data_IF_689320644320
#
_entry.id   IF_689320644320
#
_cell.length_a   1.000
_cell.length_b   1.000
_cell.length_c   1.000
_cell.angle_alpha   90.00
_cell.angle_beta   90.00
_cell.angle_gamma   90.00
#
_symmetry.space_group_name_H-M   'P 1'
#
loop_
_entity.id
_entity.type
_entity.pdbx_description
1 polymer ?
#
# COMPACT_ATOMS: atom_id res chain seq x y z
N UNK A 1 1.35 -24.36 -4.15
CA UNK A 1 0.85 -23.40 -4.14
C UNK A 1 -0.03 -23.28 -3.02
N UNK A 2 -0.43 -22.22 -2.82
CA UNK A 2 -1.42 -21.29 -1.83
C UNK A 2 -2.99 -21.59 -2.30
N UNK A 3 -4.00 -22.09 -0.98
CA UNK A 3 -5.15 -23.02 -1.65
C UNK A 3 -6.16 -22.33 -0.29
N UNK A 4 -5.89 -21.62 0.53
CA UNK A 4 -6.68 -20.52 1.34
C UNK A 4 -7.83 -19.63 0.49
N UNK A 5 -8.74 -19.41 0.94
CA UNK A 5 -9.72 -18.45 0.61
C UNK A 5 -9.26 -16.75 1.02
N UNK A 6 -8.25 -16.75 1.49
CA UNK A 6 -7.71 -15.22 1.65
C UNK A 6 -6.17 -15.41 1.48
N UNK A 7 -5.26 -14.75 0.69
CA UNK A 7 -3.91 -14.41 0.38
C UNK A 7 -3.20 -13.20 1.32
N UNK A 8 -2.60 -13.40 2.13
CA UNK A 8 -1.62 -12.82 2.90
C UNK A 8 -0.21 -12.57 1.90
N UNK A 9 0.01 -11.62 1.72
CA UNK A 9 1.31 -10.98 1.45
C UNK A 9 2.29 -9.79 2.68
N UNK A 10 3.47 -10.46 2.29
CA UNK A 10 4.16 -9.77 3.83
C UNK A 10 5.37 -9.72 3.24
N UNK A 11 5.85 -8.46 3.76
CA UNK A 11 7.56 -8.64 3.80
C UNK A 11 8.58 -9.45 4.53
N UNK A 12 9.37 -9.80 4.45
CA UNK A 12 10.35 -10.89 5.23
C UNK A 12 10.45 -9.92 6.20
N UNK A 13 10.97 -8.63 6.69
CA UNK A 13 11.00 -8.00 7.63
C UNK A 13 9.81 -7.68 8.57
N UNK A 14 8.35 -7.99 8.44
CA UNK A 14 7.39 -8.01 9.20
C UNK A 14 7.40 -8.89 10.19
N UNK A 15 7.10 -8.42 11.57
CA UNK A 15 6.43 -9.20 12.44
C UNK A 15 5.36 -8.94 13.14
N UNK A 16 4.53 -10.43 12.40
CA UNK A 16 2.98 -10.20 12.92
C UNK A 16 2.69 -10.82 13.82
N UNK A 17 1.87 -11.03 14.37
CA UNK A 17 1.67 -12.32 15.61
C UNK A 17 0.05 -13.25 14.48
N UNK A 18 0.30 -14.35 15.18
CA UNK A 18 -1.41 -15.21 14.27
C UNK A 18 -2.62 -14.47 14.58
N UNK A 19 -2.51 -14.07 15.87
CA UNK A 19 -3.68 -13.80 16.13
C UNK A 19 -4.51 -12.24 15.24
N UNK A 20 -2.97 -11.27 14.84
CA UNK A 20 -3.49 -10.20 14.22
C UNK A 20 -3.64 -11.14 12.60
N UNK A 21 -3.28 -11.61 12.15
CA UNK A 21 -3.48 -12.68 10.74
C UNK A 21 -4.67 -13.16 10.43
N UNK A 22 -5.30 -13.75 11.71
CA UNK A 22 -6.41 -14.42 12.14
C UNK A 22 -7.76 -13.14 11.97
N UNK A 23 -7.29 -11.90 12.63
CA UNK A 23 -8.05 -10.69 12.31
C UNK A 23 -8.02 -10.41 11.02
N UNK A 24 -6.96 -10.38 9.88
CA UNK A 24 -7.00 -10.00 8.75
C UNK A 24 -8.04 -10.48 7.77
N UNK A 25 -8.19 -12.15 7.98
CA UNK A 25 -8.48 -13.01 7.28
C UNK A 25 -10.41 -12.29 7.97
N UNK A 26 -10.78 -12.45 8.77
CA UNK A 26 -12.16 -12.24 9.31
C UNK A 26 -12.56 -10.87 8.86
N UNK A 27 -11.80 -9.93 8.09
CA UNK A 27 -11.89 -8.52 7.14
C UNK A 27 -13.18 -9.40 5.93
N UNK A 28 -12.25 -10.41 5.72
CA UNK A 28 -12.95 -10.62 4.28
C UNK A 28 -14.20 -11.12 4.11
N UNK A 29 -14.60 -11.94 5.64
CA UNK A 29 -15.45 -12.20 5.48
C UNK A 29 -16.83 -11.63 5.90
N UNK A 30 -16.45 -10.12 6.20
CA UNK A 30 -17.64 -9.20 6.37
C UNK A 30 -17.15 -7.98 5.94
N UNK A 31 -17.31 -8.00 4.75
CA UNK A 31 -17.03 -7.47 3.37
C UNK A 31 -17.37 -8.20 1.90
N UNK A 32 -18.23 -8.60 1.42
CA UNK A 32 -18.54 -9.08 0.23
C UNK A 32 -17.56 -8.11 -1.06
N UNK A 33 -17.69 -7.04 -0.88
CA UNK A 33 -16.78 -6.35 -2.30
C UNK A 33 -15.18 -5.78 -1.35
N UNK A 34 -14.59 -6.74 -0.73
CA UNK A 34 -13.36 -6.19 -0.39
C UNK A 34 -13.09 -6.71 -1.62
N UNK A 35 -11.88 -6.12 -2.31
CA UNK A 35 -10.92 -6.56 -2.84
C UNK A 35 -9.28 -6.38 -2.30
N UNK A 36 -8.73 -5.63 -1.58
CA UNK A 36 -7.45 -5.60 -0.78
C UNK A 36 -7.71 -5.12 0.86
N UNK A 37 -7.03 -5.43 1.86
CA UNK A 37 -6.78 -5.17 3.05
C UNK A 37 -5.50 -5.20 3.21
N UNK A 38 -5.18 -3.87 3.77
CA UNK A 38 -3.90 -4.19 4.58
C UNK A 38 -3.97 -3.21 5.44
N UNK A 39 -2.41 -3.51 6.29
CA UNK A 39 -2.08 -2.71 7.52
C UNK A 39 -1.71 -1.34 7.67
N UNK A 40 -1.46 -1.02 6.53
CA UNK A 40 -1.07 0.37 6.52
C UNK A 40 -1.41 0.71 4.92
N UNK A 41 -2.70 1.47 5.07
CA UNK A 41 -3.11 2.25 3.70
C UNK A 41 -3.24 3.74 3.72
N UNK A 42 -3.53 4.46 2.77
CA UNK A 42 -3.64 6.09 2.40
C UNK A 42 -4.66 6.09 1.34
N UNK A 43 -5.16 7.48 1.48
CA UNK A 43 -6.44 7.76 1.11
C UNK A 43 -5.68 9.66 1.08
N UNK A 44 -6.56 10.47 -0.22
CA UNK A 44 -7.15 11.40 -0.54
C UNK A 44 -8.02 12.36 0.84
N UNK A 45 -7.57 13.29 1.60
CA UNK A 45 -6.31 14.35 1.54
C UNK A 45 -5.09 13.42 1.75
N UNK A 46 -4.30 13.60 1.15
CA UNK A 46 -2.90 12.30 1.72
C UNK A 46 -2.81 12.37 3.13
N UNK A 47 -3.61 11.34 3.87
CA UNK A 47 -3.06 10.93 5.20
C UNK A 47 -2.75 9.22 5.25
N UNK A 48 -2.00 8.36 6.07
CA UNK A 48 -1.88 7.38 5.83
C UNK A 48 -2.19 6.79 7.93
N UNK A 49 -3.13 5.55 7.26
CA UNK A 49 -3.85 4.87 8.14
C UNK A 49 -3.16 3.55 8.74
N UNK A 50 -2.87 3.38 9.71
CA UNK A 50 -1.99 2.59 10.30
C UNK A 50 -2.01 2.05 11.80
N UNK A 51 -1.97 0.78 12.15
CA UNK A 51 -1.91 0.81 14.04
C UNK A 51 -0.32 0.12 13.86
N UNK A 52 0.61 -0.25 13.11
CA UNK A 52 1.94 -0.39 12.41
C UNK A 52 3.21 0.09 13.23
N UNK A 53 4.17 -0.08 13.83
CA UNK A 53 5.20 0.33 14.10
C UNK A 53 6.24 -0.03 13.20
N UNK A 54 7.47 0.94 12.54
CA UNK A 54 8.20 0.35 11.81
C UNK A 54 9.69 1.16 12.41
N UNK A 55 10.80 0.63 11.75
CA UNK A 55 11.90 1.34 12.13
C UNK A 55 13.02 0.92 13.84
N UNK A 56 14.07 1.64 13.74
CA UNK A 56 14.67 1.34 14.59
C UNK A 56 15.52 2.43 15.46
N UNK A 57 14.80 3.14 16.67
CA UNK A 57 14.00 2.21 17.60
C UNK A 57 12.62 2.78 16.83
N UNK A 58 11.76 1.64 17.25
CA UNK A 58 10.57 1.63 16.27
C UNK A 58 9.75 2.37 16.66
N UNK A 59 8.89 3.68 15.97
CA UNK A 59 8.02 4.46 15.71
C UNK A 59 6.37 4.39 15.02
N UNK A 60 5.80 5.12 15.70
CA UNK A 60 4.23 4.73 14.90
C UNK A 60 3.88 5.19 13.54
N UNK A 61 3.59 4.36 12.88
CA UNK A 61 3.08 4.75 11.20
C UNK A 61 1.91 5.49 11.31
N UNK A 62 1.85 6.42 10.81
CA UNK A 62 0.25 7.52 10.32
C UNK A 62 -0.33 7.51 11.81
N UNK A 63 -1.48 7.74 11.15
CA UNK A 63 -2.77 8.01 12.06
C UNK A 63 -3.44 6.42 12.44
N UNK A 64 -3.53 6.42 13.72
CA UNK A 64 -4.30 4.98 14.50
C UNK A 64 -5.90 5.14 14.02
N UNK A 65 -6.34 3.68 13.96
CA UNK A 65 -7.55 3.24 13.53
C UNK A 65 -8.44 2.22 14.72
N UNK A 66 -9.39 2.37 14.78
CA UNK A 66 -9.74 1.13 15.70
C UNK A 66 -11.04 0.37 14.82
N UNK A 67 -10.73 0.34 13.47
CA UNK A 67 -11.66 -0.64 12.78
C UNK A 67 -11.50 -0.24 11.56
N UNK A 68 -12.03 -0.86 10.11
CA UNK A 68 -11.56 -0.70 8.73
C UNK A 68 -12.03 0.64 8.45
N UNK A 69 -11.02 1.32 7.72
CA UNK A 69 -11.06 2.98 7.05
C UNK A 69 -11.15 2.41 5.13
N UNK A 70 -11.99 2.84 4.80
CA UNK A 70 -11.33 3.12 2.91
C UNK A 70 -10.32 3.69 2.82
N UNK A 71 -9.84 3.46 1.67
CA UNK A 71 -8.61 4.07 1.69
C UNK A 71 -8.36 3.90 0.20
N UNK A 72 -7.60 4.49 -0.90
CA UNK A 72 -7.05 4.06 -2.45
C UNK A 72 -6.17 3.27 -2.50
N UNK A 73 -5.36 3.06 -1.36
CA UNK A 73 -4.14 2.54 -1.55
C UNK A 73 -3.68 1.24 -0.18
N UNK A 74 -2.73 0.68 -0.82
CA UNK A 74 -2.47 -0.24 0.99
C UNK A 74 -0.96 0.06 0.53
N UNK A 75 -0.13 -0.16 1.74
CA UNK A 75 1.51 -0.20 1.03
C UNK A 75 1.46 -1.97 1.65
N UNK A 76 2.63 -2.27 0.39
CA UNK A 76 3.06 -3.46 0.31
C UNK A 76 3.72 -4.51 1.14
N UNK A 77 3.84 -3.88 2.67
CA UNK A 77 4.93 -4.42 3.19
C UNK A 77 3.48 -5.53 4.11
N UNK A 78 2.59 -5.56 4.49
CA UNK A 78 1.66 -6.34 4.76
C UNK A 78 0.02 -5.90 4.37
N UNK A 79 -0.60 -6.81 3.51
CA UNK A 79 -1.57 -7.09 2.93
C UNK A 79 -2.85 -8.39 2.38
N UNK A 80 -3.63 -8.03 2.59
CA UNK A 80 -4.31 -9.37 2.08
C UNK A 80 -4.98 -9.19 0.90
N UNK A 81 -5.70 -10.05 -0.06
CA UNK A 81 -6.30 -10.08 -1.07
C UNK A 81 -7.82 -11.41 -0.81
N UNK A 82 -8.64 -11.53 -1.19
CA UNK A 82 -9.15 -12.66 -1.62
C UNK A 82 -9.37 -13.30 -2.72
N UNK A 83 -9.11 -14.83 -2.43
CA UNK A 83 -7.89 -15.55 -3.22
C UNK A 83 -9.31 -15.40 -4.58
N UNK A 84 -10.84 -15.48 -4.45
CA UNK A 84 -11.39 -15.33 -5.57
C UNK A 84 -11.09 -13.95 -6.33
N UNK A 85 -11.15 -12.67 -5.54
CA UNK A 85 -10.89 -11.54 -6.08
C UNK A 85 -9.05 -11.84 -6.99
N UNK A 86 -7.92 -12.37 -6.24
CA UNK A 86 -6.77 -12.21 -6.52
C UNK A 86 -7.05 -13.32 -7.96
N UNK A 87 -8.05 -14.22 -8.65
CA UNK A 87 -7.67 -14.94 -9.27
C UNK A 87 -8.47 -14.42 -10.85
N UNK A 88 -9.07 -13.52 -10.24
CA UNK A 88 -9.80 -12.23 -11.23
C UNK A 88 -9.00 -11.31 -11.89
N UNK A 89 -8.37 -10.78 -10.73
CA UNK A 89 -7.17 -9.61 -11.11
C UNK A 89 -5.80 -10.20 -10.24
N UNK A 90 -4.75 -10.61 -11.26
CA UNK A 90 -3.52 -10.80 -10.98
C UNK A 90 -2.50 -9.12 -10.72
N UNK A 91 -1.65 -9.92 -9.88
CA UNK A 91 -0.28 -8.49 -10.03
C UNK A 91 0.24 -8.52 -11.59
N UNK A 92 0.37 -7.14 -11.75
CA UNK A 92 1.05 -6.63 -13.51
C UNK A 92 2.15 -6.64 -13.26
N UNK A 93 2.75 -7.71 -13.56
CA UNK A 93 4.48 -7.91 -14.27
C UNK A 93 4.61 -7.34 -15.14
N UNK A 94 3.99 -6.46 -15.91
CA UNK A 94 4.61 -5.61 -17.55
C UNK A 94 4.38 -4.03 -16.91
N UNK A 95 3.17 -3.81 -16.20
CA UNK A 95 3.37 -2.54 -15.17
C UNK A 95 4.58 -2.48 -13.88
N UNK A 96 4.70 -3.67 -13.33
CA UNK A 96 5.21 -3.28 -12.15
C UNK A 96 6.49 -4.55 -12.19
N UNK A 97 7.73 -4.35 -13.12
CA UNK A 97 8.36 -5.32 -13.19
C UNK A 97 9.37 -5.50 -11.87
N UNK A 98 9.37 -4.70 -11.16
CA UNK A 98 10.28 -4.52 -9.58
C UNK A 98 9.66 -4.95 -8.38
N UNK A 99 10.79 -4.52 -7.75
CA UNK A 99 9.78 -4.76 -6.24
C UNK A 99 8.75 -3.30 -5.49
N UNK A 100 8.56 -2.81 -6.18
CA UNK A 100 7.87 -1.44 -5.95
C UNK A 100 6.61 -1.15 -6.37
N UNK A 101 5.48 -0.64 -5.81
CA UNK A 101 4.50 -0.21 -6.27
C UNK A 101 2.89 -1.11 -6.62
N UNK A 102 3.77 -2.42 -6.64
CA UNK A 102 2.31 -3.65 -7.61
C UNK A 102 1.34 -3.52 -6.16
N UNK A 103 1.44 -3.19 -4.59
CA UNK A 103 0.05 -3.21 -4.35
C UNK A 103 -0.64 -1.39 -4.52
N UNK A 104 -0.16 -0.84 -4.46
CA UNK A 104 -1.11 0.23 -5.46
C UNK A 104 -1.09 0.16 -6.78
N UNK A 105 -0.57 -0.31 -7.83
CA UNK A 105 -1.05 -1.12 -8.79
C UNK A 105 -2.48 -1.59 -8.67
N UNK A 106 -2.17 -2.67 -7.88
CA UNK A 106 -3.60 -3.77 -7.68
C UNK A 106 -4.67 -2.83 -6.89
N UNK A 107 -4.52 -2.13 -5.97
CA UNK A 107 -5.34 -1.24 -5.17
C UNK A 107 -6.51 -0.90 -6.30
N UNK A 108 -5.44 0.53 -7.29
CA UNK A 108 -6.38 1.29 -8.36
C UNK A 108 -6.72 0.41 -9.38
N UNK A 109 -6.21 -1.20 -9.85
CA UNK A 109 -7.02 -2.03 -10.46
C UNK A 109 -8.01 -2.53 -9.69
N UNK A 110 -7.99 -2.91 -8.97
CA UNK A 110 -9.58 -3.51 -8.30
C UNK A 110 -11.01 -2.08 -7.44
N UNK A 111 -10.10 -1.13 -7.10
CA UNK A 111 -11.14 -0.23 -7.38
C UNK A 111 -11.77 0.57 -8.35
N UNK A 112 -11.07 0.12 -9.99
CA UNK A 112 -11.89 0.66 -10.96
C UNK A 112 -12.65 -0.87 -11.29
N UNK A 113 -12.77 -1.54 -10.56
CA UNK A 113 -13.72 -2.81 -11.31
C UNK A 113 -14.71 -2.83 -9.60
N UNK A 114 -15.15 -2.21 -8.87
CA UNK A 114 -15.59 -1.49 -8.02
C UNK A 114 -16.11 -2.21 -6.46
N UNK A 115 -14.59 -2.93 -6.59
CA UNK A 115 -14.18 -3.38 -4.99
C UNK A 115 -13.86 -2.02 -4.51
N UNK A 116 -13.49 -2.77 -3.22
CA UNK A 116 -13.16 -1.70 -1.69
C UNK A 116 -11.55 -2.01 -1.65
N UNK A 117 -11.10 -1.15 -1.03
CA UNK A 117 -9.65 -1.17 -0.98
C UNK A 117 -9.97 -0.20 0.83
N UNK A 118 -9.28 -1.48 1.93
CA UNK A 118 -9.19 -0.94 3.30
C UNK A 118 -8.13 -1.17 3.52
N UNK A 119 -7.72 0.20 4.93
CA UNK A 119 -6.98 0.08 5.90
C UNK A 119 -7.55 -0.58 7.38
N UNK A 120 -6.93 -1.84 7.62
CA UNK A 120 -7.58 -2.14 9.10
C UNK A 120 -6.16 -2.62 10.25
N UNK A 121 -7.20 -2.24 10.92
CA UNK A 121 -6.16 -2.58 12.26
C UNK A 121 -5.54 -3.18 13.06
N UNK A 122 -3.95 -3.58 12.17
CA UNK A 122 -3.46 -4.64 12.35
C UNK A 122 -2.15 -4.08 12.90
N UNK A 123 -2.22 -4.50 14.40
CA UNK A 123 -0.49 -4.50 15.25
C UNK A 123 0.53 -5.15 14.67
N UNK A 124 1.07 -4.76 13.77
CA UNK A 124 2.42 -4.98 13.33
C UNK A 124 4.04 -4.72 13.43
N UNK A 125 5.02 -5.42 13.69
CA UNK A 125 6.49 -4.30 13.30
C UNK A 125 7.36 -4.43 11.80
N UNK A 126 7.46 -3.46 11.46
CA UNK A 126 8.14 -3.74 9.94
C UNK A 126 10.06 -3.13 10.41
N UNK A 127 10.69 -4.00 10.26
CA UNK A 127 12.01 -3.90 10.95
C UNK A 127 12.12 -2.52 10.04
N UNK A 128 12.58 -2.43 8.99
CA UNK A 128 12.79 -1.17 8.21
C UNK A 128 11.74 -0.15 8.18
N UNK A 129 12.18 1.34 7.77
CA UNK A 129 11.34 2.05 7.76
C UNK A 129 10.89 2.50 6.37
N UNK A 130 11.05 2.00 5.57
CA UNK A 130 10.12 1.67 4.02
C UNK A 130 10.78 2.90 3.19
N UNK A 131 12.26 3.48 3.23
CA UNK A 131 12.44 4.67 2.90
C UNK A 131 13.23 4.06 1.72
N UNK A 132 13.27 3.41 1.15
CA UNK A 132 13.92 2.36 -0.10
C UNK A 132 12.89 2.91 -1.30
N UNK A 133 13.49 4.02 -2.17
CA UNK A 133 12.89 4.85 -3.02
C UNK A 133 14.43 4.23 -4.29
N UNK A 134 14.49 4.02 -5.38
CA UNK A 134 15.32 3.79 -6.30
C UNK A 134 14.86 4.31 -7.57
N UNK A 135 15.55 4.73 -8.27
CA UNK A 135 14.89 5.31 -9.94
C UNK A 135 13.85 4.46 -10.59
N UNK A 136 14.09 3.07 -10.12
CA UNK A 136 12.60 1.55 -10.62
C UNK A 136 11.32 2.51 -10.38
N UNK A 137 11.12 2.87 -9.01
CA UNK A 137 9.87 3.33 -8.35
C UNK A 137 9.31 4.38 -8.59
N UNK A 138 10.44 5.44 -9.48
CA UNK A 138 9.85 6.57 -10.53
C UNK A 138 9.25 6.11 -11.81
N UNK A 139 9.76 5.07 -12.47
CA UNK A 139 9.79 4.68 -13.95
C UNK A 139 8.13 3.32 -13.93
N UNK A 140 8.19 3.29 -12.34
CA UNK A 140 6.80 2.12 -12.26
C UNK A 140 5.79 2.77 -11.98
N UNK A 141 6.18 4.07 -11.35
CA UNK A 141 4.98 5.38 -10.84
C UNK A 141 4.38 6.19 -12.38
N UNK A 142 5.54 6.18 -13.15
CA UNK A 142 5.14 6.79 -14.59
C UNK A 142 3.95 5.64 -15.29
N UNK A 143 4.73 4.58 -15.17
CA UNK A 143 3.37 3.17 -16.07
C UNK A 143 2.28 3.40 -15.29
N UNK A 144 2.42 3.29 -13.90
CA UNK A 144 0.72 3.49 -13.11
C UNK A 144 0.10 5.06 -13.09
N UNK A 145 0.41 6.15 -13.59
CA UNK A 145 -0.02 7.31 -13.88
C UNK A 145 -0.77 6.85 -15.01
N UNK A 146 -0.52 6.28 -16.34
CA UNK A 146 -0.52 5.95 -17.26
C UNK A 146 -1.61 4.92 -17.71
N UNK A 147 -1.43 3.71 -16.90
CA UNK A 147 -2.51 2.83 -16.83
C UNK A 147 -3.81 3.38 -16.10
N UNK A 148 -3.48 4.23 -15.05
CA UNK A 148 -4.96 3.97 -14.35
C UNK A 148 -5.65 5.48 -14.33
N UNK A 149 -4.81 6.40 -15.06
CA UNK A 149 -4.91 8.20 -15.30
C UNK A 149 -6.23 8.76 -14.27
N UNK A 150 -5.88 7.99 -12.70
CA UNK A 150 -6.56 8.92 -11.60
C UNK A 150 -5.80 10.42 -11.69
N UNK A 151 -6.55 11.35 -10.60
CA UNK A 151 -6.14 12.77 -10.63
C UNK A 151 -4.98 12.83 -9.87
N UNK A 152 -4.96 11.68 -8.75
CA UNK A 152 -3.60 11.51 -7.64
C UNK A 152 -3.99 10.18 -7.57
N UNK A 153 -2.39 10.03 -6.94
CA UNK A 153 -2.26 8.88 -6.61
C UNK A 153 -1.72 8.96 -5.17
N UNK A 154 -2.12 8.27 -4.18
CA UNK A 154 -1.58 8.42 -3.10
C UNK A 154 -0.65 7.19 -2.66
N UNK A 155 0.40 7.29 -2.12
CA UNK A 155 1.11 6.13 -1.70
C UNK A 155 1.79 6.35 -0.32
N UNK A 156 2.22 5.10 0.38
CA UNK A 156 2.74 5.22 1.79
C UNK A 156 4.34 6.72 1.59
N UNK A 157 4.08 6.57 0.37
CA UNK A 157 6.04 7.88 0.49
C UNK A 157 5.28 9.01 -0.26
N UNK A 158 4.51 9.61 0.00
CA UNK A 158 3.80 10.59 -0.88
C UNK A 158 2.43 10.10 -2.15
N UNK A 159 2.28 11.71 -2.60
CA UNK A 159 1.21 11.52 -4.22
C UNK A 159 1.88 12.01 -4.76
N UNK A 160 0.75 11.86 -5.97
CA UNK A 160 1.82 11.67 -7.31
C UNK A 160 0.27 11.94 -8.32
N UNK A 161 0.70 12.62 -9.13
CA UNK A 161 -0.41 13.65 -10.12
C UNK A 161 -0.12 12.79 -11.88
N UNK A 162 -0.60 12.85 -12.91
CA UNK A 162 -0.58 13.07 -13.93
C UNK A 162 -0.20 14.70 -14.75
N UNK A 163 -0.51 15.38 -13.72
CA UNK A 163 -0.78 17.20 -14.37
C UNK A 163 0.73 17.53 -13.93
N UNK A 164 1.67 17.28 -13.43
CA UNK A 164 3.01 17.60 -13.44
C UNK A 164 3.62 16.43 -14.07
N UNK A 165 5.14 16.64 -14.54
CA UNK A 165 6.32 15.84 -14.96
C UNK A 165 6.62 15.40 -13.62
N UNK A 166 7.15 14.04 -13.92
CA UNK A 166 7.51 13.02 -12.77
C UNK A 166 9.09 13.30 -12.11
N UNK A 167 9.74 13.84 -12.98
CA UNK A 167 10.90 14.86 -12.84
C UNK A 167 10.49 15.84 -11.98
N UNK A 168 9.49 16.83 -12.13
CA UNK A 168 9.47 17.64 -11.24
C UNK A 168 9.00 17.35 -9.82
N UNK A 169 7.95 16.34 -9.88
CA UNK A 169 7.25 15.73 -8.73
C UNK A 169 8.49 14.84 -7.71
N UNK A 170 9.42 14.58 -8.53
CA UNK A 170 10.55 13.89 -8.01
C UNK A 170 11.72 15.07 -6.99
N UNK A 171 11.75 16.12 -7.96
CA UNK A 171 13.14 17.18 -7.65
C UNK A 171 12.33 17.78 -6.44
N UNK A 172 11.07 17.63 -6.25
CA UNK A 172 9.86 18.76 -4.92
C UNK A 172 10.48 17.69 -3.50
N UNK A 173 10.04 16.22 -4.09
CA UNK A 173 10.43 15.30 -2.99
C UNK A 173 11.42 15.09 -2.27
N UNK A 174 12.67 15.27 -3.44
CA UNK A 174 13.88 14.82 -2.66
C UNK A 174 14.46 16.30 -1.46
N UNK A 175 14.28 17.40 -2.10
CA UNK A 175 14.14 18.60 -1.17
C UNK A 175 13.13 18.73 -0.08
N UNK A 176 12.28 17.93 -0.25
CA UNK A 176 11.47 18.06 1.17
C UNK A 176 12.14 17.33 2.40
N UNK A 177 12.42 15.63 1.78
CA UNK A 177 13.57 14.79 2.22
C UNK A 177 14.63 15.55 2.89
N UNK A 178 15.37 15.83 2.10
CA UNK A 178 16.73 16.89 2.53
C UNK A 178 16.71 17.72 3.44
N UNK A 179 15.09 18.55 3.91
CA UNK A 179 14.90 19.79 4.84
C UNK A 179 15.12 18.56 6.03
N UNK A 180 14.22 17.71 5.88
CA UNK A 180 13.40 16.27 7.35
C UNK A 180 14.82 16.23 7.92
N UNK A 181 15.65 15.88 6.82
CA UNK A 181 17.48 14.99 7.50
C UNK A 181 18.03 15.64 8.25
N UNK A 182 17.73 17.01 8.04
CA UNK A 182 18.73 18.41 8.79
C UNK A 182 18.06 18.97 9.92
N UNK A 183 17.12 18.40 10.78
CA UNK A 183 16.55 18.45 12.28
C UNK A 183 16.81 17.23 12.65
#
# INVERSE_FOLDING_TARGET
>A
MASGDVFIFTHQDVEVSPEELRQMESYSESNEELGVAGAAGVSAPFRVFSNMKHGDPPVNVGRRINGPVKVQTVDECLFMVPADVFRRYRFDEETCTGWHLYAVDYCLTVLAKGYDVCAIPVSAYHGSPGYSISEDYYSTMELIIRKHRTPIICTSLGFYTPYIPMAIQRGFREFLIRRSIKR
#
